data_IF_841176077844
#
_entry.id   IF_841176077844
#
_cell.length_a   1.000
_cell.length_b   1.000
_cell.length_c   1.000
_cell.angle_alpha   90.00
_cell.angle_beta   90.00
_cell.angle_gamma   90.00
#
_symmetry.space_group_name_H-M   'P 1'
#
loop_
_entity.id
_entity.type
_entity.pdbx_description
1 polymer ?
#
# COMPACT_ATOMS: atom_id res chain seq x y z
N UNK A 1 9.56 -20.87 -21.25
CA UNK A 1 8.66 -20.49 -21.91
C UNK A 1 9.20 -19.38 -22.76
N UNK A 2 8.79 -19.13 -23.75
CA UNK A 2 8.97 -17.66 -24.44
C UNK A 2 8.19 -16.75 -24.01
N UNK A 3 8.77 -15.68 -23.81
CA UNK A 3 8.05 -14.69 -22.97
C UNK A 3 7.20 -13.56 -24.66
N UNK A 4 6.05 -13.26 -24.65
CA UNK A 4 5.78 -12.96 -25.92
C UNK A 4 5.72 -11.01 -25.56
N UNK A 5 6.58 -10.67 -26.07
CA UNK A 5 6.73 -8.91 -25.96
C UNK A 5 5.50 -8.39 -27.25
N UNK A 6 5.29 -7.36 -26.73
CA UNK A 6 4.46 -6.60 -27.64
C UNK A 6 4.95 -5.18 -27.60
N UNK A 7 5.09 -4.47 -28.78
CA UNK A 7 6.00 -3.57 -29.01
C UNK A 7 4.93 -2.04 -28.50
N UNK A 8 6.19 -1.32 -27.87
CA UNK A 8 5.24 -0.06 -27.64
C UNK A 8 6.28 1.21 -27.46
N UNK A 9 5.96 2.12 -28.10
CA UNK A 9 6.39 3.74 -28.06
C UNK A 9 6.36 4.09 -26.98
N UNK A 10 7.25 4.95 -26.00
CA UNK A 10 7.14 5.73 -25.14
C UNK A 10 8.28 6.83 -25.11
N UNK A 11 7.48 8.17 -24.51
CA UNK A 11 8.24 9.43 -24.50
C UNK A 11 8.56 9.56 -23.21
N UNK A 12 10.17 10.04 -23.38
CA UNK A 12 10.36 10.41 -21.86
C UNK A 12 10.83 11.78 -22.13
N UNK A 13 10.40 12.27 -20.86
CA UNK A 13 11.26 13.60 -20.95
C UNK A 13 13.06 13.61 -20.89
N UNK A 14 13.52 14.75 -21.21
CA UNK A 14 15.10 14.56 -21.56
C UNK A 14 15.74 14.38 -20.03
N UNK A 15 15.11 14.97 -19.13
CA UNK A 15 16.29 14.67 -17.79
C UNK A 15 15.71 12.77 -17.16
N UNK A 16 14.35 12.37 -17.69
CA UNK A 16 14.35 10.88 -17.25
C UNK A 16 15.03 10.13 -18.44
N UNK A 17 15.15 10.38 -19.60
CA UNK A 17 16.17 9.72 -20.47
C UNK A 17 17.87 9.94 -19.74
N UNK A 18 17.90 11.03 -19.76
CA UNK A 18 19.48 11.39 -19.31
C UNK A 18 19.60 10.39 -17.99
N UNK A 19 18.97 10.72 -17.36
CA UNK A 19 19.10 9.34 -15.79
C UNK A 19 19.25 8.02 -16.04
N UNK A 20 17.73 7.48 -17.16
CA UNK A 20 17.92 6.41 -17.19
C UNK A 20 18.94 5.75 -18.19
N UNK A 21 19.51 6.07 -19.09
CA UNK A 21 20.48 6.16 -19.90
C UNK A 21 22.21 5.80 -19.36
N UNK A 22 22.34 6.66 -18.17
CA UNK A 22 23.23 6.94 -17.06
C UNK A 22 23.17 5.45 -16.42
N UNK A 23 22.48 5.06 -15.73
CA UNK A 23 21.89 3.61 -15.06
C UNK A 23 21.79 2.60 -16.01
N UNK A 24 21.49 2.55 -17.47
CA UNK A 24 21.36 1.99 -18.34
C UNK A 24 23.52 0.94 -18.71
N UNK A 25 24.07 2.65 -18.99
CA UNK A 25 25.54 2.29 -19.09
C UNK A 25 26.34 2.14 -18.28
N UNK A 26 25.59 2.22 -16.32
CA UNK A 26 26.69 1.55 -15.08
C UNK A 26 26.34 0.22 -14.90
N UNK A 27 24.83 -0.36 -15.46
CA UNK A 27 24.48 -1.59 -15.43
C UNK A 27 24.51 -2.37 -16.96
N UNK A 28 25.37 -2.00 -17.55
CA UNK A 28 25.28 -2.75 -18.72
C UNK A 28 23.98 -3.51 -19.31
N UNK A 29 22.72 -2.58 -19.43
CA UNK A 29 21.55 -3.14 -19.34
C UNK A 29 20.92 -2.32 -20.72
N UNK A 30 19.92 -2.66 -21.50
CA UNK A 30 19.32 -1.74 -22.00
C UNK A 30 18.03 -0.85 -21.71
N UNK A 31 18.27 0.53 -22.07
CA UNK A 31 16.91 1.10 -21.49
C UNK A 31 15.78 0.34 -21.21
N UNK A 32 15.09 -0.12 -21.76
CA UNK A 32 13.98 -1.25 -22.65
C UNK A 32 13.97 -2.73 -21.10
N UNK A 33 15.34 -3.21 -21.16
CA UNK A 33 15.24 -3.97 -19.40
C UNK A 33 15.12 -3.31 -18.57
N UNK A 34 15.75 -1.80 -18.32
CA UNK A 34 15.10 -1.02 -16.97
C UNK A 34 14.04 -0.63 -16.63
N UNK A 35 13.47 -0.08 -18.30
CA UNK A 35 11.51 0.01 -17.96
C UNK A 35 11.07 -1.06 -17.41
N UNK A 36 11.47 -2.19 -18.13
CA UNK A 36 10.47 -3.59 -17.95
C UNK A 36 10.88 -4.11 -16.50
N UNK A 37 11.98 -4.24 -16.06
CA UNK A 37 12.09 -4.23 -14.73
C UNK A 37 11.23 -3.05 -13.66
N UNK A 38 11.25 -1.99 -13.55
CA UNK A 38 10.60 -1.12 -12.72
C UNK A 38 9.19 -1.33 -12.89
N UNK A 39 8.81 -1.77 -14.31
CA UNK A 39 7.22 -1.76 -14.10
C UNK A 39 7.23 -3.68 -13.10
N UNK A 40 8.05 -4.19 -13.81
CA UNK A 40 7.63 -5.52 -12.75
C UNK A 40 7.43 -5.21 -11.49
N UNK A 41 8.28 -4.23 -10.93
CA UNK A 41 8.34 -4.00 -9.79
C UNK A 41 6.95 -3.27 -9.28
N UNK A 42 7.15 -1.91 -10.13
CA UNK A 42 5.54 -1.61 -9.86
C UNK A 42 4.52 -2.15 -9.83
N UNK A 43 4.15 -2.90 -10.59
CA UNK A 43 2.71 -4.12 -11.22
C UNK A 43 2.96 -4.97 -9.83
N UNK A 44 3.98 -5.14 -9.16
CA UNK A 44 3.90 -6.35 -8.28
C UNK A 44 3.55 -5.52 -6.81
N UNK A 45 4.48 -4.36 -6.35
CA UNK A 45 4.57 -3.43 -5.42
C UNK A 45 2.63 -3.38 -5.58
N UNK A 46 1.95 -3.10 -6.35
CA UNK A 46 0.72 -2.28 -6.14
C UNK A 46 -0.59 -3.68 -5.58
N UNK A 47 -0.26 -4.44 -6.02
CA UNK A 47 -0.54 -6.02 -5.22
C UNK A 47 -0.37 -6.23 -3.64
N UNK A 48 1.36 -5.98 -3.49
CA UNK A 48 1.70 -5.75 -2.27
C UNK A 48 1.09 -5.16 -1.11
N UNK A 49 0.77 -4.01 -1.72
CA UNK A 49 0.02 -2.53 -0.64
C UNK A 49 -1.11 -2.93 -0.28
N UNK A 50 -1.68 -3.00 -1.61
CA UNK A 50 -3.55 -3.54 -1.51
C UNK A 50 -3.48 -5.09 -0.78
N UNK A 51 -2.83 -5.68 -0.94
CA UNK A 51 -2.88 -7.17 0.23
C UNK A 51 -2.67 -7.28 1.10
N UNK A 52 -1.57 -5.95 1.76
CA UNK A 52 -0.98 -5.93 2.73
C UNK A 52 -2.30 -4.49 3.72
N UNK A 53 -2.41 -3.64 2.90
CA UNK A 53 -3.85 -3.08 3.28
C UNK A 53 -5.18 -3.46 4.24
N UNK A 54 -5.51 -4.67 3.29
CA UNK A 54 -6.78 -5.99 3.15
C UNK A 54 -6.09 -6.87 4.88
N UNK A 55 -4.89 -6.79 5.01
CA UNK A 55 -4.63 -7.63 5.92
C UNK A 55 -4.40 -6.99 7.12
N UNK A 56 -3.76 -5.41 7.00
CA UNK A 56 -4.15 -4.11 8.41
C UNK A 56 -5.32 -4.61 8.79
N UNK A 57 -6.44 -4.29 7.62
CA UNK A 57 -7.83 -4.13 8.47
C UNK A 57 -8.77 -4.91 8.54
N UNK A 58 -7.74 -6.25 8.23
CA UNK A 58 -8.53 -7.41 8.96
C UNK A 58 -8.24 -7.75 10.23
N UNK A 59 -6.81 -7.55 10.72
CA UNK A 59 -6.27 -7.61 11.85
C UNK A 59 -6.64 -6.94 12.83
N UNK A 60 -6.95 -5.41 12.34
CA UNK A 60 -7.69 -4.16 13.21
C UNK A 60 -8.65 -4.71 13.67
N UNK A 61 -9.88 -5.37 12.49
CA UNK A 61 -11.56 -5.74 12.76
C UNK A 61 -11.28 -6.86 14.02
N UNK A 62 -10.08 -7.80 13.76
CA UNK A 62 -10.51 -8.80 15.16
C UNK A 62 -9.52 -8.33 16.26
N UNK A 63 -8.96 -7.58 15.96
CA UNK A 63 -8.87 -6.43 17.63
C UNK A 63 -9.57 -5.76 17.97
N UNK A 64 -10.42 -4.91 17.25
CA UNK A 64 -11.27 -4.17 17.66
C UNK A 64 -12.48 -5.12 18.15
N UNK A 65 -13.09 -6.00 17.61
CA UNK A 65 -14.03 -7.55 17.99
C UNK A 65 -13.34 -7.94 19.44
N UNK A 66 -12.07 -8.23 19.36
CA UNK A 66 -11.69 -9.04 20.55
C UNK A 66 -11.81 -8.03 22.04
N UNK A 67 -11.60 -7.02 21.90
CA UNK A 67 -11.51 -5.65 23.17
C UNK A 67 -12.80 -5.64 22.92
N UNK A 68 -14.23 -5.63 22.06
CA UNK A 68 -15.46 -5.31 22.40
C UNK A 68 -15.68 -6.11 23.93
N UNK A 69 -15.62 -7.71 23.02
CA UNK A 69 -15.87 -8.77 23.71
C UNK A 69 -15.64 -8.64 25.42
N UNK A 70 -14.32 -9.02 25.36
CA UNK A 70 -13.09 -8.39 26.63
C UNK A 70 -14.16 -7.35 27.57
N UNK A 71 -14.21 -6.39 27.19
CA UNK A 71 -14.76 -5.11 27.54
C UNK A 71 -16.53 -5.44 28.34
N UNK A 72 -17.29 -6.28 27.42
CA UNK A 72 -18.55 -6.47 27.51
C UNK A 72 -18.58 -7.58 28.45
N UNK A 73 -17.35 -8.64 28.94
CA UNK A 73 -17.13 -9.67 29.71
C UNK A 73 -17.11 -9.09 30.77
N UNK A 74 -15.88 -7.97 30.90
CA UNK A 74 -15.14 -7.57 32.28
C UNK A 74 -15.69 -6.80 33.16
N UNK A 75 -15.79 -5.70 32.21
CA UNK A 75 -16.05 -4.02 32.59
C UNK A 75 -17.34 -3.64 31.67
N UNK A 76 -18.60 -4.46 31.81
CA UNK A 76 -19.64 -3.96 30.78
C UNK A 76 -20.14 -2.49 31.01
N UNK A 77 -20.03 -2.03 32.42
CA UNK A 77 -19.99 -0.30 33.05
C UNK A 77 -19.45 0.70 31.80
N UNK A 78 -18.25 0.11 31.41
CA UNK A 78 -17.48 1.43 31.50
C UNK A 78 -17.63 1.41 29.39
N UNK A 79 -18.74 0.65 29.05
CA UNK A 79 -18.47 0.37 27.25
C UNK A 79 -19.22 1.86 26.90
N UNK A 80 -20.20 2.22 27.28
CA UNK A 80 -21.45 3.20 26.34
C UNK A 80 -19.97 4.24 26.73
N UNK A 81 -19.02 4.67 27.93
CA UNK A 81 -18.64 5.40 28.32
C UNK A 81 -17.16 5.71 26.55
N UNK A 82 -16.37 4.06 26.49
CA UNK A 82 -15.84 3.84 26.04
C UNK A 82 -16.21 4.71 24.35
N UNK A 83 -17.31 3.79 24.35
CA UNK A 83 -18.06 4.67 22.58
C UNK A 83 -18.11 6.44 22.57
N UNK A 84 -18.98 6.38 23.40
CA UNK A 84 -19.32 8.34 23.62
C UNK A 84 -17.37 8.74 23.66
N UNK A 85 -16.37 8.62 24.41
CA UNK A 85 -15.48 9.26 24.38
C UNK A 85 -14.63 9.02 23.12
N UNK A 86 -15.00 7.74 21.97
CA UNK A 86 -14.52 7.75 20.88
C UNK A 86 -14.99 8.20 19.60
N UNK A 87 -16.36 8.81 20.07
CA UNK A 87 -17.23 9.56 18.81
C UNK A 87 -16.51 11.21 18.63
N UNK A 88 -16.25 11.48 20.77
CA UNK A 88 -15.81 12.75 20.77
C UNK A 88 -14.23 12.93 20.13
N UNK A 89 -13.65 11.80 20.33
CA UNK A 89 -12.39 11.87 19.73
C UNK A 89 -12.04 12.28 18.13
N UNK A 90 -13.18 11.38 17.58
CA UNK A 90 -13.10 10.94 15.93
C UNK A 90 -13.40 12.36 15.36
N UNK A 91 -14.66 12.75 16.31
CA UNK A 91 -15.01 14.89 15.70
C UNK A 91 -13.72 15.56 16.05
N UNK A 92 -12.94 15.47 17.27
CA UNK A 92 -12.02 16.45 17.49
C UNK A 92 -11.05 16.63 16.43
N UNK A 93 -10.13 15.20 16.28
CA UNK A 93 -8.99 14.64 15.62
C UNK A 93 -9.35 14.89 14.30
N UNK A 94 -10.24 13.91 14.03
CA UNK A 94 -10.49 13.61 12.30
C UNK A 94 -11.51 14.31 12.11
N UNK A 95 -12.35 15.26 12.50
CA UNK A 95 -13.33 16.21 11.66
C UNK A 95 -14.56 15.74 11.35
N UNK A 96 -14.96 14.61 11.55
CA UNK A 96 -15.85 13.28 11.17
C UNK A 96 -17.54 14.00 11.85
#
# INVERSE_FOLDING_TARGET
MATSYRHYNVRLERTQWDRLSTIAAERKLSVADIIRSALDVFLSSSDLLTASHRRLARISEFQQLALDIIIREQYPELRERLVAETDKRLVQYHGA
#
